data_IF_137751986255
#
_entry.id   IF_137751986255
#
_cell.length_a   1.000
_cell.length_b   1.000
_cell.length_c   1.000
_cell.angle_alpha   90.00
_cell.angle_beta   90.00
_cell.angle_gamma   90.00
#
_symmetry.space_group_name_H-M   'P 1'
#
loop_
_entity.id
_entity.type
_entity.pdbx_description
1 polymer ?
#
# COMPACT_ATOMS: atom_id res chain seq x y z
N UNK A 1 8.84 0.16 -18.36
CA UNK A 1 8.02 1.34 -17.93
C UNK A 1 8.27 3.25 -17.80
N UNK A 2 9.95 3.20 -16.97
CA UNK A 2 10.05 5.07 -17.67
C UNK A 2 9.97 4.65 -18.88
N UNK A 3 10.16 4.07 -19.91
CA UNK A 3 10.44 4.40 -21.29
C UNK A 3 9.40 4.40 -21.89
N UNK A 4 8.14 3.93 -21.33
CA UNK A 4 6.26 3.69 -21.78
C UNK A 4 5.70 5.52 -21.88
N UNK A 5 6.62 6.25 -20.41
CA UNK A 5 5.76 7.51 -19.93
C UNK A 5 4.52 7.67 -19.80
N UNK A 6 4.19 6.43 -19.04
CA UNK A 6 3.09 6.16 -18.76
C UNK A 6 2.74 6.58 -17.41
N UNK A 7 1.27 7.17 -17.25
CA UNK A 7 0.93 7.87 -15.71
C UNK A 7 0.97 7.06 -14.35
N UNK A 8 1.55 5.93 -14.23
CA UNK A 8 1.27 4.79 -13.52
C UNK A 8 2.33 5.21 -12.22
N UNK A 9 1.91 5.27 -10.93
CA UNK A 9 2.89 5.49 -9.80
C UNK A 9 2.70 4.30 -9.16
N UNK A 10 3.89 3.88 -8.31
CA UNK A 10 4.20 3.01 -7.72
C UNK A 10 3.83 3.23 -6.34
N UNK A 11 2.33 2.77 -5.46
CA UNK A 11 2.26 2.73 -4.30
C UNK A 11 2.27 1.17 -3.46
N UNK A 12 1.38 1.44 -2.35
CA UNK A 12 1.33 0.00 -1.56
C UNK A 12 2.31 -0.34 -0.62
N UNK A 13 2.43 -1.70 -0.21
CA UNK A 13 3.55 -1.92 0.49
C UNK A 13 4.77 -2.02 0.30
N UNK A 14 5.16 -1.82 -1.36
CA UNK A 14 6.25 -1.87 -2.17
C UNK A 14 6.95 -0.66 -2.52
N UNK A 15 5.85 0.62 -2.01
CA UNK A 15 6.17 2.03 -2.09
C UNK A 15 6.86 1.94 -1.25
N UNK A 16 5.96 1.63 0.24
CA UNK A 16 6.44 1.87 1.28
C UNK A 16 8.12 1.82 2.14
N UNK A 17 8.21 0.03 1.68
CA UNK A 17 9.22 -0.72 1.78
C UNK A 17 10.45 -0.24 1.17
N UNK A 18 10.10 -0.13 -0.33
CA UNK A 18 11.77 0.00 -1.06
C UNK A 18 11.93 1.67 -1.04
N UNK A 19 10.77 2.63 -0.91
CA UNK A 19 10.48 4.29 -0.99
C UNK A 19 11.03 4.54 0.17
N UNK A 20 10.22 4.19 1.51
CA UNK A 20 10.87 4.62 2.73
C UNK A 20 11.60 4.68 3.60
N UNK A 21 10.76 3.04 3.74
CA UNK A 21 11.30 2.87 5.50
C UNK A 21 12.03 1.40 5.69
N UNK A 22 12.02 0.63 4.31
CA UNK A 22 12.98 -0.37 4.41
C UNK A 22 12.70 -1.30 5.80
N UNK A 23 11.72 -1.61 6.07
CA UNK A 23 10.93 -2.72 7.12
C UNK A 23 10.75 -3.66 6.85
N UNK A 24 9.89 -4.12 5.80
CA UNK A 24 9.55 -5.54 5.39
C UNK A 24 9.74 -5.85 4.10
N UNK A 25 9.84 -7.21 3.52
CA UNK A 25 9.59 -7.22 1.99
C UNK A 25 8.37 -7.05 1.98
N UNK A 26 8.25 -7.28 0.13
CA UNK A 26 6.88 -6.95 -0.19
C UNK A 26 7.17 -7.92 -1.48
N UNK A 27 5.90 -8.65 -1.52
CA UNK A 27 6.47 -9.98 -3.20
C UNK A 27 5.13 -9.07 -4.12
N UNK A 28 4.42 -8.09 -3.66
CA UNK A 28 3.84 -7.33 -5.10
C UNK A 28 4.43 -6.40 -5.43
N UNK A 29 3.65 -5.88 -6.61
CA UNK A 29 3.49 -4.50 -7.41
C UNK A 29 2.53 -3.83 -7.49
N UNK A 30 2.11 -2.96 -7.02
CA UNK A 30 1.07 -2.22 -7.08
C UNK A 30 1.43 -0.98 -8.06
N UNK A 31 0.71 -0.68 -8.90
CA UNK A 31 1.00 0.77 -10.18
C UNK A 31 -0.73 1.47 -10.38
N UNK A 32 -0.77 2.31 -9.54
CA UNK A 32 -1.98 2.89 -9.49
C UNK A 32 -2.29 4.24 -10.68
N UNK A 33 -3.28 4.17 -11.10
CA UNK A 33 -3.45 5.89 -12.44
C UNK A 33 -4.24 6.74 -11.41
N UNK A 34 -4.73 7.62 -11.42
CA UNK A 34 -6.04 8.47 -11.01
C UNK A 34 -6.76 8.74 -12.10
N UNK A 35 -8.42 8.55 -12.13
CA UNK A 35 -9.63 8.76 -12.75
C UNK A 35 -9.27 8.62 -14.21
N UNK A 36 -8.22 7.93 -14.61
CA UNK A 36 -7.74 7.90 -16.18
C UNK A 36 -8.42 7.06 -16.90
N UNK A 37 -9.06 8.08 -17.85
CA UNK A 37 -10.18 7.47 -18.81
C UNK A 37 -9.28 6.04 -20.06
N UNK A 38 -7.79 6.60 -19.99
CA UNK A 38 -7.25 5.87 -20.47
C UNK A 38 -6.44 4.17 -20.49
N UNK A 39 -6.95 4.25 -18.80
CA UNK A 39 -6.44 2.94 -17.94
C UNK A 39 -6.39 1.72 -18.97
N UNK A 40 -7.32 1.08 -19.73
CA UNK A 40 -6.89 -0.15 -20.17
C UNK A 40 -6.26 -0.19 -21.38
N UNK A 41 -6.58 0.98 -22.19
CA UNK A 41 -5.23 1.43 -22.89
C UNK A 41 -3.65 0.86 -22.50
N UNK A 42 -3.57 2.08 -21.69
CA UNK A 42 -2.16 2.19 -21.37
C UNK A 42 -1.66 0.84 -20.16
N UNK A 43 -2.35 0.54 -19.36
CA UNK A 43 -2.65 -0.94 -18.94
C UNK A 43 -1.72 -2.21 -19.57
N UNK A 44 -2.34 -2.55 -20.97
CA UNK A 44 -2.33 -3.19 -22.18
C UNK A 44 -1.29 -2.31 -22.30
N UNK A 45 -0.74 -1.96 -22.75
CA UNK A 45 0.77 -1.34 -22.84
C UNK A 45 1.74 -1.41 -22.18
N UNK A 46 1.33 -2.01 -20.79
CA UNK A 46 2.60 -2.09 -19.60
C UNK A 46 2.55 -3.86 -20.10
N UNK A 47 1.11 -4.21 -20.27
CA UNK A 47 1.79 -6.19 -20.50
C UNK A 47 2.08 -6.24 -21.40
N UNK A 48 1.82 -5.77 -23.16
CA UNK A 48 2.76 -5.76 -24.10
C UNK A 48 4.13 -5.97 -23.70
N UNK A 49 4.55 -4.52 -23.38
CA UNK A 49 5.54 -4.19 -23.08
C UNK A 49 6.50 -5.50 -22.06
N UNK A 50 5.81 -5.76 -20.82
CA UNK A 50 6.16 -6.44 -20.42
C UNK A 50 6.82 -8.18 -20.87
N UNK A 51 5.71 -8.98 -21.96
CA UNK A 51 6.24 -9.99 -22.82
C UNK A 51 7.46 -9.50 -23.77
N UNK A 52 7.19 -8.61 -24.39
CA UNK A 52 8.22 -8.10 -25.51
C UNK A 52 9.65 -8.12 -24.91
N UNK A 53 9.70 -7.97 -23.15
CA UNK A 53 10.77 -8.05 -22.61
C UNK A 53 10.82 -9.32 -21.90
N UNK A 54 10.67 -10.23 -22.37
CA UNK A 54 10.73 -11.85 -21.75
C UNK A 54 10.29 -12.09 -20.73
N UNK A 55 9.27 -11.36 -20.07
CA UNK A 55 8.31 -12.00 -18.99
C UNK A 55 6.74 -12.64 -19.57
N UNK A 56 7.19 -13.89 -19.34
CA UNK A 56 5.60 -14.71 -19.21
C UNK A 56 5.01 -14.15 -18.25
N UNK A 57 3.16 -14.25 -18.53
CA UNK A 57 2.36 -13.71 -17.66
C UNK A 57 1.45 -15.14 -17.33
N UNK A 58 1.34 -15.36 -15.88
CA UNK A 58 0.50 -16.33 -15.52
C UNK A 58 -1.21 -16.31 -16.17
N UNK A 59 -1.29 -16.64 -17.34
CA UNK A 59 -2.88 -16.76 -17.87
C UNK A 59 -3.89 -17.08 -16.52
N UNK A 60 -3.62 -18.01 -15.96
CA UNK A 60 -4.59 -18.79 -15.51
C UNK A 60 -4.66 -17.85 -14.02
N UNK A 61 -4.22 -16.81 -13.72
CA UNK A 61 -4.00 -15.73 -12.89
C UNK A 61 -4.59 -14.25 -12.97
N UNK A 62 -4.74 -14.05 -14.46
CA UNK A 62 -5.52 -12.81 -15.03
C UNK A 62 -6.59 -12.49 -14.42
N UNK A 63 -7.00 -11.75 -13.49
CA UNK A 63 -8.15 -10.45 -13.21
C UNK A 63 -8.55 -9.91 -13.99
N UNK A 64 -9.27 -9.20 -14.71
CA UNK A 64 -9.95 -7.71 -14.78
C UNK A 64 -11.26 -7.12 -14.44
N UNK A 65 -11.34 -6.30 -14.54
CA UNK A 65 -12.41 -4.98 -14.40
C UNK A 65 -12.12 -4.19 -15.01
N UNK A 66 -12.81 -3.11 -14.67
CA UNK A 66 -13.28 -1.47 -15.75
C UNK A 66 -12.02 -1.28 -15.04
N UNK A 67 -11.52 -0.84 -13.71
CA UNK A 67 -10.32 -0.28 -13.17
C UNK A 67 -9.51 -0.99 -12.90
N UNK A 68 -9.33 -2.03 -12.75
CA UNK A 68 -8.09 -3.53 -11.90
C UNK A 68 -8.07 -4.22 -12.57
N UNK A 69 -7.15 -4.50 -13.03
CA UNK A 69 -5.83 -5.87 -13.31
C UNK A 69 -4.78 -6.42 -12.87
N UNK A 70 -4.85 -7.58 -12.84
CA UNK A 70 -4.08 -8.06 -11.54
C UNK A 70 -3.81 -9.23 -12.26
N UNK A 71 -2.45 -9.58 -12.45
CA UNK A 71 -1.42 -10.87 -13.17
C UNK A 71 -0.21 -11.75 -12.48
N UNK A 72 0.01 -12.61 -12.52
CA UNK A 72 1.67 -12.87 -12.15
C UNK A 72 2.51 -13.18 -13.34
N UNK A 73 3.38 -12.49 -12.75
CA UNK A 73 4.73 -12.65 -14.09
C UNK A 73 5.73 -13.18 -13.15
N UNK A 74 6.58 -14.09 -13.83
CA UNK A 74 7.50 -15.01 -14.35
C UNK A 74 8.81 -14.28 -15.39
N UNK A 75 10.10 -15.07 -14.63
CA UNK A 75 11.16 -14.83 -16.19
C UNK A 75 12.01 -15.44 -15.71
N UNK A 76 13.02 -15.91 -17.25
CA UNK A 76 13.63 -17.15 -16.99
C UNK A 76 14.72 -17.17 -15.98
N UNK A 77 15.28 -15.61 -16.38
CA UNK A 77 16.83 -15.40 -15.17
C UNK A 77 16.18 -14.81 -13.70
N UNK A 78 15.05 -15.22 -13.18
CA UNK A 78 14.53 -15.02 -11.88
C UNK A 78 14.03 -15.62 -11.80
N UNK A 79 14.03 -16.91 -10.33
CA UNK A 79 13.57 -17.44 -9.86
C UNK A 79 12.43 -17.03 -8.49
N UNK A 80 11.88 -16.57 -8.95
CA UNK A 80 10.67 -15.60 -8.23
C UNK A 80 9.46 -15.14 -8.98
N UNK A 81 8.67 -15.47 -8.68
CA UNK A 81 7.21 -14.87 -9.04
C UNK A 81 6.80 -13.57 -8.35
N UNK A 82 6.01 -12.83 -8.99
CA UNK A 82 5.61 -11.28 -8.49
C UNK A 82 4.31 -10.96 -9.22
N UNK A 83 3.37 -10.67 -8.52
CA UNK A 83 1.83 -10.22 -8.39
C UNK A 83 2.03 -8.91 -9.06
N UNK A 84 1.70 -8.65 -9.84
CA UNK A 84 1.39 -6.80 -10.01
C UNK A 84 -0.13 -6.69 -10.37
N UNK A 85 -0.67 -5.69 -9.95
CA UNK A 85 -1.79 -5.36 -9.82
C UNK A 85 -1.81 -3.51 -10.48
N UNK A 86 -2.54 -3.83 -11.21
CA UNK A 86 -2.72 -2.66 -12.40
C UNK A 86 -4.25 -1.78 -11.52
N UNK A 87 -4.30 -1.10 -11.21
CA UNK A 87 -5.76 -0.09 -10.62
C UNK A 87 -5.47 1.68 -10.61
N UNK A 88 -6.97 1.43 -11.44
CA UNK A 88 -7.49 2.67 -11.78
C UNK A 88 -8.16 4.15 -10.47
N UNK A 89 -7.34 4.10 -9.80
CA UNK A 89 -8.13 4.90 -8.44
C UNK A 89 -9.07 5.83 -8.40
N UNK A 90 -10.18 5.70 -8.66
CA UNK A 90 -11.31 6.57 -9.11
C UNK A 90 -11.77 7.33 -7.74
N UNK A 91 -11.15 7.13 -6.30
CA UNK A 91 -10.94 8.14 -5.41
C UNK A 91 -10.06 9.12 -4.90
N UNK A 92 -10.08 10.00 -4.84
CA UNK A 92 -8.99 11.20 -4.20
C UNK A 92 -7.65 10.37 -4.21
N UNK A 93 -6.78 11.26 -4.67
CA UNK A 93 -5.61 10.95 -4.35
C UNK A 93 -4.94 12.50 -3.43
N UNK A 94 -4.22 11.98 -2.33
CA UNK A 94 -3.41 12.96 -1.60
C UNK A 94 -2.28 13.02 -1.30
N UNK A 95 -1.91 14.00 -1.05
CA UNK A 95 -0.26 14.55 -1.06
C UNK A 95 0.43 14.42 -3.01
N UNK A 96 1.92 13.95 -3.26
CA UNK A 96 2.13 14.22 -4.21
C UNK A 96 2.56 12.89 -4.42
N UNK A 97 2.99 12.58 -6.30
CA UNK A 97 3.84 12.03 -6.42
C UNK A 97 5.17 11.94 -7.10
N UNK A 98 6.17 11.63 -6.08
CA UNK A 98 7.53 11.88 -6.24
C UNK A 98 8.64 11.13 -6.67
N UNK A 99 9.37 11.02 -7.66
CA UNK A 99 10.50 10.53 -8.02
C UNK A 99 10.79 9.94 -6.14
N UNK A 100 11.09 8.34 -6.13
CA UNK A 100 12.10 8.04 -5.48
C UNK A 100 12.95 6.22 -5.72
N UNK A 101 14.31 6.32 -5.28
CA UNK A 101 15.21 5.35 -5.57
C UNK A 101 14.27 3.99 -6.06
N UNK A 102 12.67 3.27 -5.71
CA UNK A 102 12.63 2.31 -6.24
C UNK A 102 11.96 2.42 -7.31
N UNK A 103 11.21 3.60 -7.48
CA UNK A 103 10.28 3.93 -9.35
C UNK A 103 10.06 5.77 -8.89
N UNK A 104 10.38 5.88 -10.12
CA UNK A 104 10.33 7.83 -10.84
C UNK A 104 9.08 7.62 -10.43
N UNK A 105 7.54 7.64 -10.40
CA UNK A 105 6.65 7.81 -9.89
C UNK A 105 6.12 7.37 -8.66
N UNK A 106 6.90 7.28 -7.81
CA UNK A 106 6.25 6.90 -6.26
C UNK A 106 5.13 7.58 -5.57
N UNK A 107 3.80 6.39 -4.82
CA UNK A 107 2.92 7.67 -3.97
C UNK A 107 3.41 8.36 -2.95
N UNK A 108 3.07 8.91 -2.24
CA UNK A 108 2.98 9.93 -0.94
C UNK A 108 2.86 8.69 -0.23
N UNK A 109 3.70 8.87 0.97
CA UNK A 109 3.44 8.16 2.02
C UNK A 109 2.05 8.18 3.05
N UNK A 110 1.81 9.68 2.40
CA UNK A 110 0.01 10.26 3.24
C UNK A 110 -0.87 9.63 2.66
N UNK A 111 -0.74 9.48 1.43
CA UNK A 111 -1.81 8.67 0.24
C UNK A 111 -1.98 7.14 0.87
N UNK A 112 -0.50 6.63 1.34
CA UNK A 112 -0.46 4.93 1.30
C UNK A 112 -0.73 4.80 2.80
N UNK A 113 -0.66 5.44 3.77
CA UNK A 113 -1.46 5.94 4.69
C UNK A 113 -2.86 5.49 4.94
N UNK A 114 -3.74 6.50 4.17
CA UNK A 114 -4.85 6.93 3.84
C UNK A 114 -5.44 5.91 3.52
N UNK A 115 -5.09 4.97 2.25
CA UNK A 115 -5.60 3.66 1.60
C UNK A 115 -4.78 2.58 2.63
N UNK A 116 -4.51 2.25 3.76
CA UNK A 116 -3.97 1.43 4.60
C UNK A 116 -5.04 1.56 5.18
N UNK A 117 -5.44 2.71 5.69
CA UNK A 117 -7.05 2.64 6.92
C UNK A 117 -7.97 2.05 6.26
N UNK A 118 -8.52 2.55 5.08
CA UNK A 118 -9.17 2.15 4.18
C UNK A 118 -9.08 0.17 3.94
N UNK A 119 -8.51 -0.63 3.76
CA UNK A 119 -8.08 -1.84 4.14
C UNK A 119 -8.41 -2.74 5.16
N UNK A 120 -7.79 -1.78 6.78
CA UNK A 120 -7.98 -2.42 7.89
C UNK A 120 -9.10 -3.67 7.81
N UNK A 121 -10.07 -3.80 7.20
CA UNK A 121 -11.24 -4.89 7.58
C UNK A 121 -10.73 -5.79 6.35
N UNK A 122 -9.58 -6.28 5.78
CA UNK A 122 -8.81 -7.54 5.75
C UNK A 122 -8.42 -8.66 6.50
N UNK A 123 -8.29 -7.11 7.87
CA UNK A 123 -7.40 -7.91 8.78
C UNK A 123 -5.87 -8.95 8.12
N UNK A 124 -5.24 -8.05 7.26
CA UNK A 124 -3.93 -8.28 6.88
C UNK A 124 -2.94 -8.07 7.55
N UNK A 125 -2.20 -8.69 8.01
CA UNK A 125 -1.16 -7.96 9.30
C UNK A 125 -0.29 -7.13 8.54
N UNK A 126 0.19 -7.03 7.30
CA UNK A 126 0.78 -6.06 6.31
C UNK A 126 0.57 -4.45 6.63
N UNK A 127 -1.01 -4.59 6.76
CA UNK A 127 -1.73 -3.43 6.64
C UNK A 127 -1.20 -2.91 7.90
N UNK A 128 -1.44 -3.52 9.30
CA UNK A 128 -1.01 -3.15 10.37
C UNK A 128 0.11 -2.30 10.90
N UNK A 129 0.77 -2.90 10.42
CA UNK A 129 2.72 -2.85 10.32
C UNK A 129 2.68 -1.43 9.81
N UNK A 130 1.95 -2.00 8.25
CA UNK A 130 2.48 -0.47 7.70
C UNK A 130 1.95 0.43 8.20
N UNK A 131 0.73 1.17 8.79
CA UNK A 131 0.39 2.18 9.54
C UNK A 131 1.20 2.16 10.59
N UNK A 132 1.94 1.02 11.65
CA UNK A 132 2.35 1.39 12.51
C UNK A 132 4.11 2.38 12.29
N UNK A 133 4.15 1.64 10.94
CA UNK A 133 5.74 1.83 10.69
C UNK A 133 5.78 3.53 10.37
N UNK A 134 4.40 3.90 9.32
CA UNK A 134 4.20 5.37 8.96
C UNK A 134 4.41 6.07 10.24
N UNK A 135 3.14 5.62 11.10
CA UNK A 135 3.07 6.43 12.87
C UNK A 135 4.50 6.62 13.32
N UNK A 136 5.41 5.57 13.29
CA UNK A 136 6.75 5.95 13.94
C UNK A 136 7.87 6.72 13.50
N UNK A 137 7.29 6.97 12.09
CA UNK A 137 8.16 8.10 11.19
C UNK A 137 7.55 9.22 10.81
N UNK A 138 6.42 9.81 11.09
CA UNK A 138 5.49 10.54 10.18
C UNK A 138 4.62 11.14 11.30
N UNK A 139 4.85 12.78 11.47
CA UNK A 139 3.81 12.93 12.00
C UNK A 139 2.25 13.37 11.58
N UNK A 140 1.02 13.30 11.72
CA UNK A 140 -0.14 14.11 11.30
C UNK A 140 -1.24 13.66 11.68
N UNK A 141 -2.24 14.17 11.86
CA UNK A 141 -3.23 14.10 12.49
C UNK A 141 -4.50 13.17 11.73
N UNK A 142 -4.77 12.08 13.37
CA UNK A 142 -5.59 11.11 13.05
C UNK A 142 -7.43 11.82 12.52
N UNK A 143 -7.58 12.55 12.82
CA UNK A 143 -8.71 13.32 12.68
C UNK A 143 -8.81 13.70 11.23
N UNK A 144 -7.73 14.26 10.63
CA UNK A 144 -7.79 14.91 9.40
C UNK A 144 -7.35 13.33 8.17
N UNK A 145 -6.78 12.54 8.75
CA UNK A 145 -6.68 10.90 8.18
C UNK A 145 -7.86 10.52 7.92
N UNK A 146 -8.36 10.53 9.02
CA UNK A 146 -10.00 9.63 8.71
C UNK A 146 -11.27 10.75 7.74
N UNK A 147 -10.58 11.58 8.31
CA UNK A 147 -11.72 12.11 7.47
C UNK A 147 -11.46 12.28 5.72
N UNK A 148 -9.85 12.05 5.80
CA UNK A 148 -9.46 11.54 4.26
C UNK A 148 -9.88 10.50 3.80
N UNK A 149 -9.79 9.33 4.31
CA UNK A 149 -10.08 7.95 4.24
C UNK A 149 -11.16 7.49 3.91
N UNK A 150 -12.46 8.89 4.82
CA UNK A 150 -13.66 8.56 4.73
C UNK A 150 -14.19 9.41 2.70
N UNK A 151 -13.48 10.04 2.11
CA UNK A 151 -13.68 10.61 0.84
C UNK A 151 -13.52 9.36 -0.21
N UNK A 152 -12.98 8.02 0.16
CA UNK A 152 -12.30 6.98 -0.60
C UNK A 152 -13.48 6.01 -0.28
N UNK A 153 -13.76 5.34 1.60
CA UNK A 153 -14.58 4.68 1.91
C UNK A 153 -15.63 5.01 3.14
N UNK A 154 -16.58 5.15 2.55
CA UNK A 154 -17.83 5.33 3.59
C UNK A 154 -17.94 4.44 4.48
N UNK A 155 -18.29 5.32 5.38
CA UNK A 155 -18.37 4.14 7.23
C UNK A 155 -17.32 4.11 7.76
N UNK A 156 -16.21 4.62 7.66
CA UNK A 156 -15.03 4.69 8.48
C UNK A 156 -15.32 4.81 10.02
N UNK A 157 -15.52 4.35 10.80
CA UNK A 157 -15.74 4.83 12.33
C UNK A 157 -15.09 5.05 13.27
N UNK A 158 -14.75 5.55 13.87
CA UNK A 158 -12.86 6.01 14.87
C UNK A 158 -13.17 5.01 15.90
N UNK A 159 -14.43 4.41 16.11
CA UNK A 159 -14.53 3.33 17.32
C UNK A 159 -14.10 1.96 16.62
N UNK A 160 -14.82 1.68 14.70
CA UNK A 160 -14.33 0.70 14.26
C UNK A 160 -13.35 0.54 13.79
N UNK A 161 -12.47 1.43 13.70
CA UNK A 161 -10.80 1.35 13.52
C UNK A 161 -10.23 1.05 14.43
N UNK A 162 -10.43 1.62 16.01
CA UNK A 162 -9.87 1.17 16.97
C UNK A 162 -10.01 -0.68 17.34
N UNK A 163 -11.39 -0.72 17.50
CA UNK A 163 -11.43 -2.16 17.24
C UNK A 163 -10.86 -2.95 15.75
N UNK A 164 -10.93 -2.78 15.28
CA UNK A 164 -9.86 -3.29 14.17
C UNK A 164 -8.36 -3.54 14.38
N UNK A 165 -7.74 -2.28 15.20
CA UNK A 165 -6.02 -2.45 15.98
C UNK A 165 -5.86 -2.63 16.81
N UNK A 166 -7.27 -3.06 17.79
CA UNK A 166 -7.10 -3.81 18.87
C UNK A 166 -7.24 -5.54 18.45
N UNK A 167 -7.90 -5.87 17.30
CA UNK A 167 -8.09 -7.42 16.85
C UNK A 167 -6.74 -8.05 16.21
N UNK A 168 -5.82 -7.50 16.34
CA UNK A 168 -4.25 -7.64 15.71
C UNK A 168 -4.27 -9.38 15.18
N UNK A 169 -4.23 -9.76 14.04
CA UNK A 169 -3.88 -11.29 14.61
C UNK A 169 -2.19 -11.87 14.83
N UNK A 170 -2.38 -11.92 16.09
CA UNK A 170 -0.34 -11.23 17.02
C UNK A 170 -0.12 -12.76 16.10
N UNK A 171 -0.87 -13.81 16.16
CA UNK A 171 0.30 -14.90 15.29
C UNK A 171 0.68 -15.18 13.70
N UNK A 172 -0.20 -13.68 13.24
CA UNK A 172 0.03 -13.13 11.62
C UNK A 172 1.60 -12.50 11.79
N UNK A 173 1.63 -11.77 13.29
CA UNK A 173 3.08 -11.09 13.16
C UNK A 173 4.34 -11.84 12.87
N UNK A 174 4.50 -13.20 13.32
CA UNK A 174 5.99 -14.22 13.05
C UNK A 174 6.06 -14.67 11.77
N UNK A 175 4.69 -14.46 10.60
CA UNK A 175 4.58 -14.71 9.69
C UNK A 175 5.60 -13.82 8.30
N UNK A 176 5.63 -12.22 9.03
CA UNK A 176 6.33 -11.01 8.50
C UNK A 176 7.52 -11.47 8.34
N UNK A 177 8.60 -11.13 6.61
CA UNK A 177 9.47 -11.46 6.13
C UNK A 177 10.12 -9.69 6.70
N UNK A 178 10.32 -9.55 7.41
CA UNK A 178 10.99 -8.17 8.60
C UNK A 178 12.52 -7.99 7.57
N UNK A 179 12.73 -6.64 7.31
CA UNK A 179 14.02 -6.56 6.71
C UNK A 179 14.59 -5.62 7.92
N UNK A 180 14.16 -5.17 8.86
CA UNK A 180 14.57 -4.61 10.47
C UNK A 180 14.01 -5.48 11.58
N UNK A 181 14.62 -5.81 12.08
CA UNK A 181 14.05 -6.25 13.51
C UNK A 181 13.10 -5.60 14.16
N UNK A 182 11.89 -5.93 14.64
CA UNK A 182 11.03 -5.74 15.95
C UNK A 182 10.13 -6.22 16.19
N UNK A 183 9.96 -5.98 17.44
CA UNK A 183 9.37 -6.80 18.71
C UNK A 183 7.95 -7.03 18.76
N UNK A 184 7.02 -8.44 19.20
CA UNK A 184 5.45 -7.70 19.66
C UNK A 184 5.13 -7.53 20.54
N UNK A 185 6.12 -7.21 21.36
CA UNK A 185 5.70 -6.65 22.86
C UNK A 185 5.74 -4.32 22.24
N UNK A 186 6.94 -4.53 21.54
CA UNK A 186 7.31 -2.76 20.69
C UNK A 186 5.58 -2.57 20.27
N UNK A 187 5.51 -3.45 19.31
CA UNK A 187 4.20 -3.31 18.26
C UNK A 187 3.02 -3.40 19.16
N UNK A 188 2.74 -4.06 20.17
CA UNK A 188 1.38 -4.10 21.23
C UNK A 188 1.56 -2.39 21.80
N UNK A 189 2.35 -2.70 22.29
CA UNK A 189 2.93 -1.10 22.74
C UNK A 189 2.25 0.29 22.52
N UNK A 190 3.01 0.30 21.09
CA UNK A 190 2.84 1.66 19.98
C UNK A 190 1.06 1.68 19.53
N UNK A 191 0.49 0.16 19.36
CA UNK A 191 -0.91 0.29 18.85
C UNK A 191 -1.38 0.59 19.49
N UNK A 192 -1.35 0.74 21.15
CA UNK A 192 -2.52 1.20 22.27
C UNK A 192 -2.62 2.66 22.16
N UNK A 193 -1.00 3.38 21.96
CA UNK A 193 -1.27 4.90 21.89
C UNK A 193 -1.60 4.61 20.27
N UNK A 194 -1.03 4.48 19.25
CA UNK A 194 -2.40 4.68 18.20
C UNK A 194 -3.93 4.88 18.00
N UNK A 195 -4.23 3.79 18.97
CA UNK A 195 -5.47 3.82 19.05
C UNK A 195 -6.22 4.66 20.69
N UNK A 196 -5.36 5.00 21.09
CA UNK A 196 -5.90 6.51 21.64
C UNK A 196 -5.89 7.75 21.33
N UNK A 197 -4.67 7.93 20.57
CA UNK A 197 -4.78 9.36 19.54
C UNK A 197 -5.75 9.18 18.16
N UNK A 198 -6.03 8.25 17.65
CA UNK A 198 -7.04 7.79 16.60
C UNK A 198 -8.58 8.31 17.28
N UNK A 199 -8.68 7.89 18.67
CA UNK A 199 -9.83 8.27 19.27
C UNK A 199 -10.12 9.51 20.24
N UNK A 200 -9.06 10.28 20.23
CA UNK A 200 -9.40 11.58 20.66
C UNK A 200 -8.96 12.75 19.50
N UNK A 201 -9.07 11.95 18.11
CA UNK A 201 -8.46 12.57 16.70
C UNK A 201 -7.42 13.75 16.52
N UNK A 202 -6.40 13.21 17.40
CA UNK A 202 -5.32 14.22 18.01
C UNK A 202 -4.02 13.68 16.89
N UNK A 203 -3.51 14.65 16.82
CA UNK A 203 -1.55 14.32 16.52
C UNK A 203 -1.00 13.17 17.04
N UNK A 204 -0.66 12.62 16.01
CA UNK A 204 0.21 10.85 16.27
C UNK A 204 1.54 11.15 16.94
N UNK A 205 1.42 10.57 17.79
CA UNK A 205 2.21 10.74 18.76
C UNK A 205 3.43 10.11 19.42
N UNK A 206 3.48 8.88 18.41
CA UNK A 206 4.49 7.96 17.90
C UNK A 206 5.92 8.30 17.45
N UNK A 207 5.47 10.03 16.56
CA UNK A 207 6.49 10.39 15.67
C UNK A 207 7.27 11.20 16.70
N UNK A 208 8.26 10.86 17.39
CA UNK A 208 8.99 11.76 17.85
C UNK A 208 10.22 11.78 17.36
#
# INVERSE_FOLDING_TARGET
MKNLNLPFYLTGGTALSRGYFNHRYSDDIDLFTNNNPQFRIQAKNIIDSLVYNGYTIDNATITTSQDYISFIITHENFNVQLKMDLVNDVAPHFGSIQPKPVYYQTDDWYNILINKITTLFRLEIKDFVDIWIIAKHKSFNWDEALSNAREKELGLDPVMIAKLLKTVPLDAFTKIKWVKQYSLDEFNNDMDLLVNDLLGGNDNSLCI
#
